data_IF_926396114817
#
_entry.id   IF_926396114817
#
_cell.length_a   1.000
_cell.length_b   1.000
_cell.length_c   1.000
_cell.angle_alpha   90.00
_cell.angle_beta   90.00
_cell.angle_gamma   90.00
#
_symmetry.space_group_name_H-M   'P 1'
#
loop_
_entity.id
_entity.type
_entity.pdbx_description
1 polymer ?
#
# COMPACT_ATOMS: atom_id res chain seq x y z
N UNK A 1 -15.71 7.72 11.05
CA UNK A 1 -14.58 6.62 11.06
C UNK A 1 -14.35 5.97 9.76
N UNK A 2 -12.82 5.98 9.79
CA UNK A 2 -12.37 5.50 8.63
C UNK A 2 -12.04 3.98 8.53
N UNK A 3 -12.80 3.09 7.69
CA UNK A 3 -12.58 1.54 7.65
C UNK A 3 -11.18 1.46 7.08
N UNK A 4 -10.62 0.13 7.42
CA UNK A 4 -8.87 -0.27 6.72
C UNK A 4 -9.53 -0.03 5.34
N UNK A 5 -8.38 -0.22 4.58
CA UNK A 5 -8.26 -0.24 3.28
C UNK A 5 -7.31 -1.56 3.39
N UNK A 6 -7.28 -2.74 2.48
CA UNK A 6 -6.80 -3.80 2.11
C UNK A 6 -5.75 -3.44 1.01
N UNK A 7 -4.49 -3.33 0.57
CA UNK A 7 -3.98 -3.13 -0.51
C UNK A 7 -2.65 -4.74 -0.73
N UNK A 8 -2.61 -4.75 -1.84
CA UNK A 8 -1.27 -5.77 -2.50
C UNK A 8 -0.32 -4.72 -3.61
N UNK A 9 0.76 -4.78 -3.02
CA UNK A 9 1.53 -4.05 -3.92
C UNK A 9 1.71 -4.76 -5.52
N UNK A 10 1.60 -4.16 -6.62
CA UNK A 10 1.41 -4.91 -7.75
C UNK A 10 2.93 -4.82 -8.00
N UNK A 11 3.68 -3.63 -8.13
CA UNK A 11 5.15 -3.21 -8.61
C UNK A 11 5.57 -1.75 -8.33
N UNK A 12 6.88 -1.53 -8.09
CA UNK A 12 7.56 -0.80 -7.61
C UNK A 12 8.46 -0.15 -8.74
N UNK A 13 8.47 0.96 -9.37
CA UNK A 13 8.61 1.93 -10.21
C UNK A 13 9.57 3.18 -9.39
N UNK A 14 11.15 3.36 -9.37
CA UNK A 14 11.82 4.05 -8.66
C UNK A 14 11.55 3.94 -7.01
N UNK A 15 10.62 5.78 -6.93
CA UNK A 15 10.42 6.15 -5.30
C UNK A 15 8.73 5.75 -5.19
N UNK A 16 7.80 4.89 -6.49
CA UNK A 16 6.55 4.96 -6.08
C UNK A 16 6.17 2.89 -5.83
N UNK A 17 5.41 2.95 -5.49
CA UNK A 17 4.93 2.09 -5.45
C UNK A 17 3.09 1.51 -5.81
N UNK A 18 2.94 0.89 -7.01
CA UNK A 18 1.81 0.75 -7.37
C UNK A 18 1.02 -0.41 -7.04
N UNK A 19 -0.16 -0.09 -6.54
CA UNK A 19 -1.27 -1.45 -5.87
C UNK A 19 -2.40 -1.09 -5.78
N UNK A 20 -2.75 -2.55 -5.41
CA UNK A 20 -4.66 -2.50 -5.77
C UNK A 20 -5.33 -3.03 -4.57
N UNK A 21 -6.56 -2.15 -4.04
CA UNK A 21 -7.23 -2.53 -3.12
C UNK A 21 -7.96 -4.24 -3.13
N UNK A 22 -8.22 -4.68 -2.26
CA UNK A 22 -8.95 -5.60 -2.40
C UNK A 22 -10.60 -5.82 -3.01
N UNK A 23 -10.80 -4.52 -2.81
CA UNK A 23 -11.95 -3.89 -3.68
C UNK A 23 -11.92 -3.75 -5.66
N UNK A 24 -10.68 -3.66 -5.94
CA UNK A 24 -10.07 -2.99 -7.20
C UNK A 24 -9.21 -2.00 -7.45
N UNK A 25 -9.22 -1.11 -6.57
CA UNK A 25 -8.69 0.22 -6.62
C UNK A 25 -7.74 0.42 -6.40
N UNK A 26 -7.34 0.94 -7.76
CA UNK A 26 -5.40 1.20 -8.15
C UNK A 26 -5.18 2.37 -6.92
N UNK A 27 -3.99 2.27 -6.47
CA UNK A 27 -3.34 3.77 -5.89
C UNK A 27 -1.91 3.55 -6.14
N UNK A 28 -1.30 4.87 -5.98
CA UNK A 28 0.01 4.89 -6.33
C UNK A 28 1.04 5.48 -5.11
N UNK A 29 1.54 5.26 -4.18
CA UNK A 29 2.19 5.50 -3.21
C UNK A 29 3.66 6.13 -3.29
N UNK A 30 4.02 7.22 -3.18
CA UNK A 30 5.36 7.29 -2.55
C UNK A 30 6.06 5.92 -1.54
N UNK A 31 7.33 5.44 -1.86
CA UNK A 31 7.73 4.28 -1.02
C UNK A 31 8.17 5.27 0.32
N UNK A 32 8.71 6.68 0.36
CA UNK A 32 8.86 7.16 1.55
C UNK A 32 8.09 7.23 2.75
N UNK A 33 6.45 6.62 2.05
CA UNK A 33 5.57 6.84 2.97
C UNK A 33 5.19 5.51 3.67
N UNK A 34 5.61 4.60 3.00
CA UNK A 34 5.45 2.83 3.25
C UNK A 34 6.08 2.70 4.40
N UNK A 35 5.94 1.27 5.22
CA UNK A 35 6.66 0.92 6.03
C UNK A 35 7.89 0.18 5.85
N UNK A 36 8.88 0.35 6.27
CA UNK A 36 10.34 -0.61 5.94
C UNK A 36 10.16 -2.00 5.63
N UNK A 37 10.83 -2.29 4.59
CA UNK A 37 10.68 -3.45 4.53
C UNK A 37 9.31 -4.24 3.12
N UNK A 38 9.04 -2.93 2.74
CA UNK A 38 7.65 -3.30 1.69
C UNK A 38 8.24 -2.86 -0.01
N UNK A 39 7.68 -4.60 -0.20
CA UNK A 39 7.91 -4.83 -1.66
C UNK A 39 7.02 -5.35 -2.54
N UNK A 40 7.08 -5.96 -3.84
CA UNK A 40 6.40 -6.53 -4.55
C UNK A 40 5.59 -7.59 -4.16
N UNK A 41 4.59 -7.50 -4.26
CA UNK A 41 3.41 -8.56 -3.11
C UNK A 41 3.44 -8.49 -1.88
N UNK A 42 3.73 -7.46 -1.57
CA UNK A 42 3.59 -6.93 0.51
C UNK A 42 2.12 -6.45 0.03
N UNK A 43 1.55 -6.78 1.62
CA UNK A 43 0.57 -6.78 1.70
C UNK A 43 0.08 -5.78 2.79
N UNK A 44 -0.60 -4.47 2.47
CA UNK A 44 -0.63 -3.13 3.26
C UNK A 44 -1.86 -3.26 3.82
N UNK A 45 -1.86 -2.35 4.78
CA UNK A 45 -3.46 -1.76 5.32
C UNK A 45 -3.41 -0.42 5.51
N UNK A 46 -4.08 0.04 5.61
CA UNK A 46 -4.46 2.16 5.19
C UNK A 46 -5.33 1.79 6.12
N UNK A 47 -4.74 2.35 7.09
CA UNK A 47 -6.10 2.73 8.85
C UNK A 47 -5.70 4.20 8.99
N UNK A 48 -6.50 5.23 9.48
CA UNK A 48 -6.20 6.58 10.60
C UNK A 48 -4.96 7.28 9.90
N UNK A 49 -4.83 7.22 8.31
CA UNK A 49 -3.73 8.03 7.71
C UNK A 49 -2.40 7.34 8.05
N UNK A 50 -2.54 6.01 8.24
CA UNK A 50 -1.15 4.95 8.26
C UNK A 50 -1.23 4.20 7.48
N UNK A 51 0.05 3.72 7.08
CA UNK A 51 0.43 2.30 6.29
C UNK A 51 0.96 1.90 7.69
N UNK A 52 0.66 0.57 7.55
CA UNK A 52 1.03 -0.64 8.12
C UNK A 52 1.27 -1.74 7.69
N UNK A 53 2.36 -2.72 7.27
CA UNK A 53 2.62 -3.69 6.88
C UNK A 53 1.41 -5.13 7.52
N UNK A 54 1.31 -5.59 6.87
CA UNK A 54 0.38 -7.41 7.54
C UNK A 54 1.16 -8.23 7.77
#
# INVERSE_FOLDING_TARGET
>A
MMEPVYYTVDSIDGDYAYMTSDSGVENQVAMFLLPEGTTVGSRLVRENFEWNLL
#
